data_IF_086031081284
#
_entry.id   IF_086031081284
#
_cell.length_a   1.000
_cell.length_b   1.000
_cell.length_c   1.000
_cell.angle_alpha   90.00
_cell.angle_beta   90.00
_cell.angle_gamma   90.00
#
_symmetry.space_group_name_H-M   'P 1'
#
loop_
_entity.id
_entity.type
_entity.pdbx_description
1 polymer ?
#
# COMPACT_ATOMS: atom_id res chain seq x y z
N UNK A 1 9.40 -9.51 -9.79
CA UNK A 1 10.40 -10.41 -8.53
C UNK A 1 9.33 -11.70 -7.94
N UNK A 2 9.31 -12.69 -8.30
CA UNK A 2 8.42 -13.64 -7.58
C UNK A 2 9.19 -14.32 -6.00
N UNK A 3 7.78 -13.33 -5.76
CA UNK A 3 8.70 -13.84 -3.49
C UNK A 3 8.04 -15.40 -3.33
N UNK A 4 7.45 -15.86 -4.35
CA UNK A 4 6.92 -17.08 -3.75
C UNK A 4 8.78 -18.21 -3.73
N UNK A 5 9.75 -18.05 -4.32
CA UNK A 5 11.14 -18.15 -4.37
C UNK A 5 11.50 -17.94 -3.48
N UNK A 6 11.21 -16.92 -2.66
CA UNK A 6 12.45 -16.83 -1.54
C UNK A 6 12.21 -17.79 -0.32
N UNK A 7 13.36 -18.02 0.26
CA UNK A 7 13.35 -19.03 1.48
C UNK A 7 12.55 -18.22 2.76
N UNK A 8 12.27 -16.90 3.13
CA UNK A 8 11.08 -16.25 3.73
C UNK A 8 9.45 -16.80 3.42
N UNK A 9 9.22 -17.01 1.93
CA UNK A 9 8.12 -17.03 1.67
C UNK A 9 7.59 -18.56 1.76
N UNK A 10 8.68 -19.51 1.87
CA UNK A 10 8.55 -20.92 2.21
C UNK A 10 8.42 -21.26 4.08
N UNK A 11 8.96 -20.13 4.40
CA UNK A 11 9.12 -20.43 6.14
C UNK A 11 8.09 -19.92 6.60
N UNK A 12 6.36 -19.28 5.83
CA UNK A 12 5.77 -18.99 6.33
C UNK A 12 4.59 -19.99 6.06
N UNK A 13 4.41 -21.14 5.81
CA UNK A 13 3.81 -21.88 5.19
C UNK A 13 2.52 -21.55 4.94
N UNK A 14 2.67 -20.82 3.96
CA UNK A 14 1.70 -19.88 3.47
C UNK A 14 0.50 -20.89 2.26
N UNK A 15 -0.75 -21.36 2.38
CA UNK A 15 -1.21 -21.69 1.57
C UNK A 15 -1.52 -20.03 0.76
N UNK A 16 -1.21 -20.84 -1.04
CA UNK A 16 -1.11 -18.97 -1.59
C UNK A 16 -1.85 -18.47 -1.28
N UNK A 17 -1.68 -17.77 -1.40
CA UNK A 17 -2.82 -16.31 -0.59
C UNK A 17 -3.77 -16.43 -1.90
N UNK A 18 -4.73 -16.44 -1.39
CA UNK A 18 -5.90 -16.36 -2.92
C UNK A 18 -6.38 -14.90 -2.79
N UNK A 19 -6.38 -14.22 -3.73
CA UNK A 19 -6.54 -12.66 -4.05
C UNK A 19 -7.74 -13.09 -4.16
N UNK A 20 -8.61 -12.42 -3.66
CA UNK A 20 -9.91 -12.13 -4.10
C UNK A 20 -10.13 -11.37 -5.10
N UNK A 21 -11.21 -11.68 -6.55
CA UNK A 21 -11.50 -11.57 -8.08
C UNK A 21 -11.85 -10.10 -8.12
N UNK A 22 -12.05 -9.62 -6.80
CA UNK A 22 -12.67 -8.07 -6.95
C UNK A 22 -12.33 -7.62 -5.74
N UNK A 23 -10.91 -7.07 -5.56
CA UNK A 23 -10.04 -6.28 -4.26
C UNK A 23 -10.98 -5.04 -4.30
N UNK A 24 -11.43 -4.33 -3.65
CA UNK A 24 -11.53 -2.60 -3.34
C UNK A 24 -10.32 -1.92 -3.43
N UNK A 25 -9.84 -1.18 -4.14
CA UNK A 25 -8.72 -0.41 -4.33
C UNK A 25 -8.82 0.96 -4.23
N UNK A 26 -8.21 2.31 -3.44
CA UNK A 26 -8.45 3.08 -3.40
C UNK A 26 -6.70 3.23 -3.97
N UNK A 27 -7.29 3.98 -4.92
CA UNK A 27 -5.84 5.11 -5.48
C UNK A 27 -5.93 6.37 -5.64
N UNK A 28 -4.74 6.59 -5.39
CA UNK A 28 -4.08 8.10 -4.41
C UNK A 28 -3.47 8.92 -5.73
N UNK A 29 -4.42 9.74 -6.52
CA UNK A 29 -3.64 10.58 -7.66
C UNK A 29 -3.68 11.81 -7.73
N UNK A 30 -2.85 13.06 -8.55
CA UNK A 30 -2.83 14.28 -8.79
C UNK A 30 -2.68 14.12 -10.40
N UNK A 31 -2.56 15.52 -10.40
CA UNK A 31 -2.57 16.05 -12.37
C UNK A 31 -0.96 16.30 -12.85
N UNK A 32 -0.44 15.76 -11.54
CA UNK A 32 1.55 15.82 -11.54
C UNK A 32 2.19 15.20 -10.88
N UNK A 33 3.53 15.34 -11.43
CA UNK A 33 4.53 14.50 -10.09
C UNK A 33 5.57 15.09 -9.34
N UNK A 34 5.03 16.29 -9.09
CA UNK A 34 6.09 17.75 -8.74
C UNK A 34 6.24 17.54 -7.18
N UNK A 35 7.10 17.70 -6.34
CA UNK A 35 7.31 17.38 -5.05
C UNK A 35 6.15 18.21 -4.04
N UNK A 36 5.77 18.57 -4.21
CA UNK A 36 4.30 19.51 -3.67
C UNK A 36 3.03 17.83 -4.54
N UNK A 37 2.44 17.69 -5.35
CA UNK A 37 2.09 17.05 -5.72
C UNK A 37 2.17 15.24 -5.18
N UNK A 38 3.25 14.98 -4.82
CA UNK A 38 3.99 13.99 -3.75
C UNK A 38 3.99 14.19 -2.13
N UNK A 39 4.12 15.26 -2.18
CA UNK A 39 4.10 15.66 -0.54
C UNK A 39 2.06 15.22 -0.11
N UNK A 40 1.58 16.11 -1.17
CA UNK A 40 0.28 15.74 -1.11
C UNK A 40 -0.51 14.34 -1.22
N UNK A 41 0.35 13.58 -1.88
CA UNK A 41 -0.08 12.39 -2.30
C UNK A 41 -0.14 11.54 -1.23
N UNK A 42 1.52 11.40 -0.20
CA UNK A 42 1.69 11.27 1.32
C UNK A 42 0.84 11.63 2.47
N UNK A 43 0.26 13.22 2.40
CA UNK A 43 -0.83 13.11 3.23
C UNK A 43 -2.12 13.01 2.91
N UNK A 44 -2.58 12.27 1.70
CA UNK A 44 -3.77 11.61 1.53
C UNK A 44 -3.78 10.26 1.64
N UNK A 45 -2.75 9.57 1.45
CA UNK A 45 -2.80 8.29 1.92
C UNK A 45 -2.49 7.96 3.76
N UNK A 46 -1.69 9.05 4.29
CA UNK A 46 -2.17 8.85 6.06
C UNK A 46 -3.21 9.04 6.39
N UNK A 47 -4.27 10.30 5.84
CA UNK A 47 -5.49 10.22 6.22
C UNK A 47 -6.30 9.25 5.84
N UNK A 48 -5.94 8.60 4.71
CA UNK A 48 -7.15 7.20 4.51
C UNK A 48 -6.83 6.09 5.14
N UNK A 49 -5.51 6.14 5.43
CA UNK A 49 -5.38 5.26 6.71
C UNK A 49 -5.64 5.18 8.38
N UNK A 50 -5.80 6.36 8.23
CA UNK A 50 -6.39 6.82 9.61
C UNK A 50 -8.25 6.38 9.31
N UNK A 51 -9.14 7.25 8.65
CA UNK A 51 -9.72 7.06 8.17
C UNK A 51 -9.98 5.44 8.42
N UNK A 52 -9.54 4.51 7.49
CA UNK A 52 -9.51 3.05 7.29
C UNK A 52 -9.44 2.39 9.03
N UNK A 53 -8.83 2.67 9.69
CA UNK A 53 -8.56 2.27 11.22
C UNK A 53 -9.41 2.36 12.08
N UNK A 54 -10.41 4.11 11.50
CA UNK A 54 -11.60 4.07 12.88
C UNK A 54 -12.95 3.53 12.32
N UNK A 55 -12.39 2.79 10.51
CA UNK A 55 -13.21 2.04 10.19
C UNK A 55 -13.63 0.36 10.65
N UNK A 56 -12.20 0.14 11.20
CA UNK A 56 -12.01 -1.56 11.50
C UNK A 56 -11.80 -1.82 10.02
N UNK A 57 -11.05 -1.50 9.27
CA UNK A 57 -10.71 -1.91 8.07
C UNK A 57 -9.16 -2.15 8.02
N UNK A 58 -8.79 -3.55 6.84
CA UNK A 58 -7.48 -3.76 7.19
C UNK A 58 -6.82 -2.96 6.01
N UNK A 59 -5.25 -2.37 5.58
CA UNK A 59 -4.87 -1.96 4.68
C UNK A 59 -4.00 -2.67 4.37
N UNK A 60 -3.68 -3.39 2.74
CA UNK A 60 -2.18 -3.04 2.00
C UNK A 60 -2.07 -2.46 1.09
N UNK A 61 -1.10 -1.96 1.39
CA UNK A 61 0.25 -1.25 0.54
C UNK A 61 0.60 -1.74 -0.86
N UNK A 62 0.12 -1.17 -2.01
CA UNK A 62 0.28 -1.62 -3.10
C UNK A 62 1.09 -0.92 -4.23
N UNK A 63 2.75 -0.89 -3.60
CA UNK A 63 3.62 0.25 -3.99
C UNK A 63 4.37 -0.75 -5.31
N UNK A 64 4.98 -2.08 -5.37
CA UNK A 64 5.52 -2.22 -6.11
C UNK A 64 4.95 -1.83 -7.64
N UNK A 65 3.97 -2.61 -8.39
CA UNK A 65 3.71 -1.49 -9.66
C UNK A 65 4.20 -0.08 -9.85
N UNK A 66 4.32 0.66 -8.73
CA UNK A 66 4.95 2.17 -8.91
C UNK A 66 6.52 2.11 -8.74
N UNK A 67 7.19 1.22 -8.54
CA UNK A 67 8.59 1.11 -8.07
C UNK A 67 9.81 1.48 -9.73
N UNK A 68 8.83 0.39 -10.49
CA UNK A 68 9.44 0.25 -11.86
C UNK A 68 8.78 0.83 -12.91
N UNK A 69 9.57 1.70 -13.83
CA UNK A 69 9.06 2.93 -14.66
C UNK A 69 7.70 2.55 -15.70
N UNK A 70 7.96 0.71 -16.46
CA UNK A 70 7.28 0.58 -17.21
C UNK A 70 5.66 0.29 -16.68
N UNK A 71 5.95 0.03 -15.32
CA UNK A 71 4.91 -0.80 -15.40
C UNK A 71 4.10 0.56 -14.49
N UNK A 72 4.56 1.46 -13.62
CA UNK A 72 4.15 2.54 -13.39
C UNK A 72 3.27 3.18 -14.64
N UNK A 73 3.73 3.33 -15.77
CA UNK A 73 3.30 4.01 -16.69
C UNK A 73 2.06 3.16 -17.31
N UNK A 74 1.97 1.99 -17.12
CA UNK A 74 0.74 1.27 -17.75
C UNK A 74 -0.08 1.19 -16.62
N UNK A 75 0.30 1.83 -15.21
CA UNK A 75 -1.23 1.88 -14.06
C UNK A 75 -1.50 3.61 -14.23
N UNK A 76 -0.82 4.16 -14.52
CA UNK A 76 -1.08 5.96 -14.79
C UNK A 76 -2.05 5.60 -15.75
N UNK A 77 -1.50 5.12 -17.05
CA UNK A 77 -2.57 4.97 -18.49
C UNK A 77 -3.91 4.31 -17.71
N UNK A 78 -4.02 3.33 -17.11
CA UNK A 78 -5.19 2.61 -16.61
C UNK A 78 -6.02 3.69 -15.97
N UNK A 79 -5.38 4.38 -15.05
CA UNK A 79 -5.89 5.77 -14.02
C UNK A 79 -6.47 6.70 -14.79
N UNK A 80 -5.64 7.01 -15.29
CA UNK A 80 -6.03 7.86 -16.18
C UNK A 80 -7.29 7.98 -17.68
N UNK A 81 -7.91 7.10 -17.89
CA UNK A 81 -8.59 5.60 -18.65
C UNK A 81 -9.80 6.06 -17.79
N UNK A 82 -9.79 5.24 -16.90
CA UNK A 82 -10.92 5.08 -15.80
C UNK A 82 -11.09 6.96 -14.95
N UNK A 83 -10.22 7.70 -15.17
CA UNK A 83 -11.02 8.78 -14.66
C UNK A 83 -11.09 10.14 -15.73
N UNK A 84 -10.72 10.13 -17.15
CA UNK A 84 -11.42 10.13 -18.56
C UNK A 84 -10.42 11.38 -18.28
N UNK A 85 -9.43 11.44 -17.58
CA UNK A 85 -8.66 12.63 -17.81
C UNK A 85 -6.87 12.11 -17.22
N UNK A 86 -5.98 12.94 -17.48
CA UNK A 86 -4.74 12.62 -17.17
C UNK A 86 -3.96 12.96 -15.36
N UNK A 87 -3.80 11.56 -15.44
CA UNK A 87 -4.04 11.71 -13.59
C UNK A 87 -2.18 10.77 -13.41
N UNK A 88 -1.17 10.97 -12.12
CA UNK A 88 -0.23 10.39 -12.08
C UNK A 88 -0.77 9.61 -10.87
N UNK A 89 -0.40 8.13 -10.31
CA UNK A 89 -0.83 7.37 -9.37
C UNK A 89 0.63 7.68 -8.34
N UNK A 90 -0.02 7.96 -7.21
CA UNK A 90 1.19 8.16 -6.31
C UNK A 90 1.27 6.72 -5.57
N UNK A 91 0.08 6.18 -4.83
CA UNK A 91 -0.21 5.22 -4.23
C UNK A 91 -1.05 4.56 -4.32
N UNK A 92 -1.28 3.07 -4.42
CA UNK A 92 -2.63 2.08 -4.34
C UNK A 92 -2.48 1.23 -2.71
N UNK A 93 -3.79 1.63 -2.61
CA UNK A 93 -4.06 1.25 -0.90
C UNK A 93 -5.12 -0.23 -1.51
N UNK A 94 -5.18 -1.40 -1.13
CA UNK A 94 -5.90 -2.51 -0.92
C UNK A 94 -6.69 -2.23 0.83
N UNK A 95 -8.03 -2.52 0.42
CA UNK A 95 -9.32 -2.19 1.36
C UNK A 95 -9.87 -3.42 1.53
N UNK A 96 -10.24 -3.71 3.01
CA UNK A 96 -10.62 -5.05 3.06
C UNK A 96 -10.99 -5.50 4.51
N UNK A 97 -11.73 -6.04 4.83
CA UNK A 97 -12.54 -6.25 6.40
C UNK A 97 -11.62 -7.26 6.64
N UNK A 98 -10.89 -7.53 8.29
CA UNK A 98 -10.02 -8.79 8.12
C UNK A 98 -10.60 -9.77 8.82
N UNK A 99 -10.39 -11.23 7.76
CA UNK A 99 -10.62 -13.00 8.58
C UNK A 99 -10.56 -12.66 9.86
N UNK A 100 -10.84 -12.73 10.33
CA UNK A 100 -10.57 -13.02 12.21
C UNK A 100 -10.65 -12.10 13.18
N UNK A 101 -9.73 -12.23 14.33
CA UNK A 101 -9.51 -10.99 15.19
C UNK A 101 -8.08 -10.22 14.53
N UNK A 102 -7.58 -9.32 14.43
CA UNK A 102 -6.28 -9.01 13.95
C UNK A 102 -5.83 -8.96 15.09
N UNK A 103 -4.51 -10.19 15.18
CA UNK A 103 -3.78 -10.56 16.23
C UNK A 103 -2.84 -9.16 15.95
N UNK A 104 -2.52 -8.35 16.74
CA UNK A 104 -1.81 -7.42 16.27
C UNK A 104 -0.68 -7.95 17.35
N UNK A 105 0.15 -8.49 16.97
CA UNK A 105 1.60 -8.68 17.38
C UNK A 105 2.55 -7.34 17.18
N UNK A 106 2.26 -6.36 18.41
CA UNK A 106 3.01 -5.08 18.33
C UNK A 106 4.32 -5.30 18.05
N UNK A 107 4.45 -4.58 17.39
CA UNK A 107 6.22 -4.35 16.71
C UNK A 107 7.15 -4.37 17.81
N UNK A 108 8.10 -4.79 18.34
CA UNK A 108 8.73 -5.04 19.82
C UNK A 108 9.45 -3.21 19.48
N UNK A 109 9.51 -2.32 20.16
CA UNK A 109 10.42 -1.51 20.35
C UNK A 109 11.48 -1.49 21.05
N UNK A 110 12.65 -0.99 21.15
CA UNK A 110 14.03 -0.92 21.57
C UNK A 110 13.14 0.30 23.10
N UNK A 111 14.01 -0.20 23.96
CA UNK A 111 14.43 0.44 25.24
C UNK A 111 14.80 2.20 24.43
N UNK A 112 14.22 3.30 25.50
CA UNK A 112 14.66 4.37 24.78
C UNK A 112 16.18 4.72 25.12
N UNK A 113 16.73 3.94 26.53
CA UNK A 113 18.32 4.24 26.52
C UNK A 113 19.07 3.45 25.31
N UNK A 114 18.43 2.69 24.43
CA UNK A 114 19.29 1.77 23.72
C UNK A 114 19.18 2.74 22.17
N UNK A 115 18.28 3.40 22.60
CA UNK A 115 18.14 4.56 20.77
C UNK A 115 18.70 5.65 21.10
N UNK A 116 19.26 6.66 22.43
CA UNK A 116 19.43 7.91 22.49
C UNK A 116 21.18 7.92 22.70
N UNK A 117 21.60 8.06 21.83
CA UNK A 117 23.38 8.55 22.28
C UNK A 117 23.15 9.65 22.90
N UNK A 118 24.71 9.52 24.04
CA UNK A 118 25.19 10.26 24.23
C UNK A 118 25.49 11.60 24.27
#
# INVERSE_FOLDING_TARGET
RDFTQTPLGSAAGGEAAFFEDRPALLVLTSSGDAPTEQLLGGYAMQRAMLEATVLGLGIGVLGQALEEPASRALVNDAASDAFGEAVVVHQILRLGHPLGELSHVPTPRRAVAEVILP
#
